data_IF_062958287098
#
_entry.id   IF_062958287098
#
_cell.length_a   1.000
_cell.length_b   1.000
_cell.length_c   1.000
_cell.angle_alpha   90.00
_cell.angle_beta   90.00
_cell.angle_gamma   90.00
#
_symmetry.space_group_name_H-M   'P 1'
#
loop_
_entity.id
_entity.type
_entity.pdbx_description
1 polymer ?
#
# COMPACT_ATOMS: atom_id res chain seq x y z
N UNK A 1 -25.59 13.37 -14.93
CA UNK A 1 -24.96 12.85 -13.72
C UNK A 1 -24.23 12.16 -13.97
N UNK A 2 -22.65 12.17 -13.77
CA UNK A 2 -21.74 10.98 -14.44
C UNK A 2 -21.80 9.76 -13.58
N UNK A 3 -21.80 8.61 -14.24
CA UNK A 3 -22.19 7.42 -13.77
C UNK A 3 -20.84 7.21 -12.96
N UNK A 4 -20.92 6.59 -11.50
CA UNK A 4 -20.56 6.26 -10.76
C UNK A 4 -19.08 5.40 -11.17
N UNK A 5 -19.82 4.51 -12.45
CA UNK A 5 -18.55 3.53 -13.17
C UNK A 5 -17.18 4.73 -13.77
N UNK A 6 -17.65 6.08 -14.55
CA UNK A 6 -16.89 6.09 -15.38
C UNK A 6 -16.04 6.84 -14.13
N UNK A 7 -16.72 7.59 -12.82
CA UNK A 7 -15.69 8.56 -12.16
C UNK A 7 -14.23 7.30 -11.49
N UNK A 8 -15.36 6.64 -10.91
CA UNK A 8 -14.07 5.16 -10.51
C UNK A 8 -12.90 4.87 -11.72
N UNK A 9 -13.31 4.34 -12.30
CA UNK A 9 -12.51 4.38 -14.30
C UNK A 9 -11.29 6.02 -14.21
N UNK A 10 -11.90 7.09 -14.31
CA UNK A 10 -11.36 8.13 -14.06
C UNK A 10 -10.41 8.09 -13.12
N UNK A 11 -10.79 7.74 -11.62
CA UNK A 11 -9.86 7.98 -10.19
C UNK A 11 -8.80 6.96 -10.72
N UNK A 12 -9.48 5.84 -10.63
CA UNK A 12 -8.51 4.67 -10.64
C UNK A 12 -7.03 4.88 -11.65
N UNK A 13 -7.27 5.37 -13.35
CA UNK A 13 -6.60 5.62 -13.98
C UNK A 13 -5.64 6.71 -13.59
N UNK A 14 -6.27 7.89 -13.20
CA UNK A 14 -5.01 9.33 -12.01
C UNK A 14 -4.25 8.23 -10.91
N UNK A 15 -4.41 7.02 -10.81
CA UNK A 15 -3.88 6.88 -9.59
C UNK A 15 -2.93 6.09 -9.73
N UNK A 16 -2.87 5.61 -11.24
CA UNK A 16 -2.38 4.42 -11.54
C UNK A 16 -1.28 5.19 -12.95
N UNK A 17 -1.34 6.26 -12.85
CA UNK A 17 -0.31 7.09 -14.13
C UNK A 17 1.18 6.66 -13.58
N UNK A 18 1.76 6.16 -15.25
CA UNK A 18 3.15 6.39 -15.02
C UNK A 18 4.13 7.41 -14.21
N UNK A 19 5.12 6.95 -13.26
CA UNK A 19 6.09 7.71 -12.76
C UNK A 19 5.60 8.51 -11.39
N UNK A 20 4.41 7.84 -10.76
CA UNK A 20 3.77 8.51 -9.95
C UNK A 20 2.96 7.14 -9.07
N UNK A 21 3.28 7.44 -7.98
CA UNK A 21 2.80 5.93 -6.96
C UNK A 21 1.76 6.74 -5.97
N UNK A 22 1.31 5.72 -4.97
CA UNK A 22 0.63 6.36 -3.60
C UNK A 22 1.43 6.18 -2.39
N UNK A 23 1.83 7.67 -1.51
CA UNK A 23 2.45 7.48 -0.06
C UNK A 23 1.02 7.09 0.70
N UNK A 24 1.70 6.18 1.20
CA UNK A 24 0.78 5.70 2.17
C UNK A 24 1.21 6.12 3.92
N UNK A 25 0.13 7.04 4.95
CA UNK A 25 0.29 7.98 5.85
C UNK A 25 -1.08 7.07 6.46
N UNK A 26 -1.19 6.30 6.60
CA UNK A 26 -2.40 5.35 7.08
C UNK A 26 -2.14 4.65 8.49
N UNK A 27 -1.02 5.32 8.91
CA UNK A 27 -0.41 4.14 10.20
C UNK A 27 -2.02 4.12 11.26
N UNK A 28 -2.20 3.54 12.02
CA UNK A 28 -2.78 3.88 13.07
C UNK A 28 -2.34 4.22 13.95
N UNK A 29 -2.92 4.87 14.92
CA UNK A 29 -2.21 5.43 16.16
C UNK A 29 -1.14 4.37 16.77
N UNK A 30 -1.96 3.15 17.34
CA UNK A 30 -0.51 2.34 17.80
C UNK A 30 0.46 2.18 16.75
N UNK A 31 0.46 2.21 15.97
CA UNK A 31 1.60 1.88 14.28
C UNK A 31 2.73 2.97 14.60
N UNK A 32 1.49 3.70 14.71
CA UNK A 32 2.64 5.78 14.49
C UNK A 32 3.67 5.66 15.50
N UNK A 33 2.43 5.83 16.67
CA UNK A 33 3.47 5.65 18.10
C UNK A 33 4.81 4.74 17.99
N UNK A 34 4.67 4.02 17.75
CA UNK A 34 6.12 3.02 17.78
C UNK A 34 6.84 3.94 16.71
N UNK A 35 6.42 4.16 15.71
CA UNK A 35 7.63 4.90 14.82
C UNK A 35 7.98 6.23 15.09
N UNK A 36 7.27 7.01 15.82
CA UNK A 36 7.81 8.52 16.67
C UNK A 36 8.45 8.03 17.70
N UNK A 37 8.13 6.48 18.76
CA UNK A 37 9.46 6.18 19.71
C UNK A 37 10.39 6.19 19.29
N UNK A 38 10.68 5.33 18.50
CA UNK A 38 11.71 5.12 17.97
C UNK A 38 12.93 6.19 17.27
N UNK A 39 12.74 7.57 17.30
CA UNK A 39 13.10 8.94 17.11
C UNK A 39 12.84 9.59 18.19
N UNK A 40 12.32 9.04 19.64
CA UNK A 40 12.04 9.61 21.51
C UNK A 40 11.04 10.67 21.10
N UNK A 41 9.68 10.75 19.96
CA UNK A 41 9.00 11.64 20.20
C UNK A 41 8.06 10.81 20.74
N UNK A 42 7.32 11.73 21.66
CA UNK A 42 5.97 11.21 22.53
C UNK A 42 4.36 11.01 21.24
N UNK A 43 3.53 10.08 21.44
CA UNK A 43 2.63 9.64 20.47
C UNK A 43 1.36 10.42 21.05
N UNK A 44 1.20 11.78 20.89
CA UNK A 44 0.48 12.76 20.93
C UNK A 44 -0.27 12.92 19.68
N UNK A 45 -1.64 13.63 19.53
CA UNK A 45 -2.33 13.93 18.77
C UNK A 45 -1.32 14.89 18.13
N UNK A 46 -0.82 16.02 18.85
CA UNK A 46 -0.24 17.18 17.60
C UNK A 46 1.00 16.48 17.38
N UNK A 47 1.92 15.70 17.98
CA UNK A 47 3.10 15.34 17.27
C UNK A 47 2.57 14.53 15.74
N UNK A 48 1.59 13.88 15.92
CA UNK A 48 0.95 13.04 14.82
C UNK A 48 0.57 13.80 13.59
N UNK A 49 -0.45 15.02 14.22
CA UNK A 49 -0.92 16.53 13.11
C UNK A 49 0.57 16.71 12.61
N UNK A 50 1.73 17.58 13.43
CA UNK A 50 2.79 17.77 13.04
C UNK A 50 3.52 17.49 11.84
N UNK A 51 3.63 15.54 12.55
CA UNK A 51 4.43 14.37 11.20
C UNK A 51 3.65 14.59 9.84
N UNK A 52 2.39 14.34 10.27
CA UNK A 52 1.42 14.00 8.72
C UNK A 52 1.22 15.59 7.93
N UNK A 53 1.23 16.70 8.78
CA UNK A 53 1.14 18.16 8.27
C UNK A 53 2.83 18.52 7.55
N UNK A 54 3.75 17.88 8.26
CA UNK A 54 5.07 18.29 7.69
C UNK A 54 5.30 17.39 6.07
N UNK A 55 4.80 16.29 6.02
CA UNK A 55 4.29 15.60 4.64
C UNK A 55 3.37 16.13 3.73
N UNK A 56 2.35 16.73 4.16
CA UNK A 56 1.81 17.13 3.08
C UNK A 56 1.58 18.78 2.58
N UNK A 57 3.03 19.20 3.59
CA UNK A 57 3.03 20.61 2.80
C UNK A 57 4.59 20.59 2.09
N UNK A 58 5.10 19.17 2.18
CA UNK A 58 6.14 18.83 1.07
C UNK A 58 5.95 19.42 -0.45
N UNK A 59 6.37 21.03 -1.14
CA UNK A 59 6.32 21.55 -2.32
C UNK A 59 6.60 20.50 -3.72
N UNK A 60 6.05 20.19 -4.43
CA UNK A 60 6.33 19.57 -6.10
C UNK A 60 6.33 17.61 -5.19
N UNK A 61 5.54 17.51 -4.11
CA UNK A 61 5.33 16.33 -3.82
C UNK A 61 4.07 15.64 -5.09
N UNK A 62 3.51 16.36 -5.26
CA UNK A 62 2.25 15.74 -6.48
C UNK A 62 3.10 15.75 -7.98
N UNK A 63 4.24 15.85 -7.90
CA UNK A 63 5.23 15.50 -9.50
C UNK A 63 5.24 14.11 -8.86
N UNK A 64 5.50 13.57 -8.39
CA UNK A 64 5.82 12.03 -7.93
C UNK A 64 4.75 11.06 -7.37
N UNK A 65 3.45 11.67 -6.51
CA UNK A 65 2.60 11.09 -5.37
C UNK A 65 1.05 11.09 -6.19
N UNK A 66 0.52 10.55 -6.84
CA UNK A 66 -0.98 10.60 -7.63
C UNK A 66 -2.18 10.37 -6.83
N UNK A 67 -1.61 9.97 -4.99
CA UNK A 67 -2.42 9.61 -4.11
C UNK A 67 -2.34 9.29 -3.02
N UNK A 68 -3.13 9.81 -1.42
CA UNK A 68 -2.52 8.82 -0.46
C UNK A 68 -3.18 8.54 0.72
N UNK A 69 -3.07 7.46 1.19
CA UNK A 69 -3.98 6.77 1.70
C UNK A 69 -4.00 7.44 3.42
N UNK A 70 -4.80 7.81 4.38
CA UNK A 70 -5.20 8.46 5.15
C UNK A 70 -5.60 7.58 6.16
N UNK A 71 -5.37 7.66 7.48
CA UNK A 71 -5.76 7.53 8.70
C UNK A 71 -6.96 8.35 9.37
N UNK A 72 -8.26 7.62 9.55
CA UNK A 72 -9.32 8.44 9.69
C UNK A 72 -9.56 9.77 10.52
N UNK A 73 -8.24 9.66 11.41
CA UNK A 73 -8.18 11.31 12.09
C UNK A 73 -7.33 12.07 11.51
N UNK A 74 -6.76 11.62 10.61
CA UNK A 74 -6.15 12.75 9.81
C UNK A 74 -7.25 13.52 8.67
N UNK A 75 -7.92 12.86 7.83
CA UNK A 75 -8.79 12.72 6.65
C UNK A 75 -9.90 14.27 7.37
N UNK A 76 -9.98 13.82 8.79
CA UNK A 76 -10.71 14.82 9.49
C UNK A 76 -9.96 16.09 10.31
N UNK A 77 -8.53 16.03 10.21
CA UNK A 77 -7.80 17.29 11.02
C UNK A 77 -7.49 18.37 10.00
N UNK A 78 -7.10 19.29 11.05
CA UNK A 78 -6.72 20.29 10.50
C UNK A 78 -5.06 20.71 10.52
N UNK A 79 -4.72 21.50 9.86
CA UNK A 79 -3.14 21.73 9.30
C UNK A 79 -2.98 22.49 10.71
N UNK A 80 -1.68 22.76 11.01
CA UNK A 80 -1.59 23.86 12.09
C UNK A 80 -1.68 25.14 11.94
N UNK A 81 -2.34 25.41 10.59
CA UNK A 81 -2.69 26.68 10.08
C UNK A 81 -4.31 27.25 9.63
N UNK A 82 -5.05 26.37 10.53
CA UNK A 82 -6.39 25.77 10.33
C UNK A 82 -6.51 25.32 9.13
N UNK A 83 -6.63 25.25 7.90
CA UNK A 83 -6.40 24.72 6.85
C UNK A 83 -6.70 23.22 6.59
N UNK A 84 -7.54 22.12 6.13
CA UNK A 84 -7.94 21.00 6.31
C UNK A 84 -6.71 20.10 5.64
N UNK A 85 -5.88 18.96 6.24
CA UNK A 85 -5.21 18.24 5.86
C UNK A 85 -5.48 17.56 3.93
N UNK A 86 -6.84 17.69 3.87
CA UNK A 86 -7.59 17.07 2.48
C UNK A 86 -7.19 18.60 1.93
N UNK A 87 -7.55 19.65 2.24
CA UNK A 87 -7.42 20.41 1.44
C UNK A 87 -5.82 20.50 0.90
N UNK A 88 -5.11 20.70 1.83
CA UNK A 88 -3.75 20.48 1.24
C UNK A 88 -3.04 19.60 0.25
N UNK A 89 -3.79 18.40 0.71
CA UNK A 89 -3.44 17.20 -0.15
C UNK A 89 -4.12 17.40 -1.74
N UNK A 90 -5.06 18.08 -1.55
CA UNK A 90 -5.47 18.70 -3.03
C UNK A 90 -4.92 19.90 -3.85
N UNK A 91 -4.13 20.80 -2.98
CA UNK A 91 -3.55 21.73 -3.75
C UNK A 91 -2.46 21.05 -4.17
N UNK A 92 -1.81 19.98 -3.54
CA UNK A 92 -0.65 19.45 -4.30
C UNK A 92 -1.32 18.76 -5.44
N UNK A 93 -2.42 18.70 -6.35
CA UNK A 93 -2.10 17.64 -6.93
C UNK A 93 -3.17 16.20 -6.58
N UNK A 94 -2.88 15.94 -5.17
CA UNK A 94 -2.75 14.44 -4.78
C UNK A 94 -4.51 14.17 -4.39
N UNK A 95 -4.51 12.91 -4.83
CA UNK A 95 -5.97 12.37 -4.46
C UNK A 95 -6.14 11.86 -2.80
N UNK A 96 -6.83 12.42 -2.05
CA UNK A 96 -7.06 11.56 -0.96
C UNK A 96 -7.64 10.47 -0.76
N UNK A 97 -7.43 9.72 0.18
CA UNK A 97 -7.39 8.15 0.11
C UNK A 97 -8.06 7.40 1.44
N UNK A 98 -8.19 6.77 1.65
CA UNK A 98 -8.61 6.38 3.38
C UNK A 98 -8.47 4.72 3.76
N UNK A 99 -7.46 4.42 4.55
CA UNK A 99 -8.05 3.14 5.43
C UNK A 99 -9.69 2.60 5.99
N UNK A 100 -10.00 1.95 5.64
CA UNK A 100 -11.22 1.34 6.30
C UNK A 100 -11.62 0.67 7.04
N UNK A 101 -10.55 -0.27 6.76
CA UNK A 101 -10.09 -1.47 7.70
C UNK A 101 -10.57 -1.50 9.64
N UNK A 102 -10.93 -2.20 10.46
CA UNK A 102 -10.72 -1.93 11.79
C UNK A 102 -9.66 -2.94 12.24
N UNK A 103 -8.61 -3.33 11.39
CA UNK A 103 -7.74 -4.44 11.93
C UNK A 103 -8.10 -5.88 11.88
N UNK A 104 -6.84 -6.69 12.54
CA UNK A 104 -6.94 -8.16 12.27
C UNK A 104 -7.80 -8.60 13.38
N UNK A 105 -8.22 -9.99 13.18
CA UNK A 105 -8.36 -10.93 14.51
C UNK A 105 -8.22 -12.49 14.19
N UNK A 106 -7.61 -13.18 15.24
CA UNK A 106 -7.62 -14.65 14.76
C UNK A 106 -8.87 -15.25 13.94
N UNK A 107 -8.31 -16.01 12.81
CA UNK A 107 -9.71 -16.54 12.41
C UNK A 107 -9.98 -17.89 13.31
N UNK A 108 -10.85 -18.01 13.55
CA UNK A 108 -11.84 -19.42 14.31
C UNK A 108 -11.69 -20.53 12.99
N UNK A 109 -11.35 -21.63 13.46
CA UNK A 109 -11.13 -23.01 12.75
C UNK A 109 -9.84 -22.92 11.97
N UNK A 110 -8.94 -21.79 11.74
CA UNK A 110 -7.55 -21.99 11.17
C UNK A 110 -6.40 -22.20 11.86
N UNK A 111 -5.78 -22.08 11.33
CA UNK A 111 -4.46 -21.71 12.08
C UNK A 111 -4.20 -20.72 13.11
N UNK A 112 -3.42 -21.12 14.29
CA UNK A 112 -3.14 -19.87 15.09
C UNK A 112 -2.92 -18.55 14.49
N UNK A 113 -2.17 -18.48 13.51
CA UNK A 113 -1.09 -17.29 12.67
C UNK A 113 -1.86 -16.89 11.94
N UNK A 114 -2.89 -17.20 11.46
CA UNK A 114 -3.89 -17.08 10.61
C UNK A 114 -5.22 -15.97 11.10
N UNK A 115 -5.54 -14.94 10.41
CA UNK A 115 -6.06 -13.79 10.91
C UNK A 115 -7.10 -13.62 9.32
N UNK A 116 -7.99 -12.65 9.89
CA UNK A 116 -9.42 -11.89 9.05
C UNK A 116 -9.17 -10.84 9.13
N UNK A 117 -10.14 -9.80 8.71
CA UNK A 117 -9.71 -8.19 8.57
C UNK A 117 -11.30 -7.76 9.23
N UNK A 118 -11.07 -7.39 10.10
CA UNK A 118 -12.43 -6.30 10.46
C UNK A 118 -13.05 -5.31 10.23
N UNK A 119 -14.49 -4.58 9.89
CA UNK A 119 -14.70 -3.64 9.53
C UNK A 119 -15.87 -3.81 8.21
N UNK A 120 -16.19 -4.62 8.09
CA UNK A 120 -17.56 -4.37 6.79
C UNK A 120 -19.16 -4.04 7.28
N UNK A 121 -18.87 -3.73 8.74
CA UNK A 121 -20.25 -3.65 9.44
C UNK A 121 -20.10 -2.27 9.66
N UNK A 122 -21.18 -1.54 9.01
CA UNK A 122 -21.31 -0.04 9.11
C UNK A 122 -19.80 0.60 8.17
N UNK A 123 -19.88 -0.29 6.96
CA UNK A 123 -18.77 0.45 5.86
C UNK A 123 -19.07 1.20 4.99
N UNK A 124 -20.63 1.09 5.09
CA UNK A 124 -21.28 1.76 3.62
C UNK A 124 -22.08 3.22 3.77
N UNK A 125 -22.33 2.81 5.55
CA UNK A 125 -21.77 4.45 6.13
C UNK A 125 -20.89 5.41 5.78
N UNK A 126 -20.13 4.45 6.49
CA UNK A 126 -18.74 5.62 6.67
C UNK A 126 -17.95 5.85 5.43
N UNK A 127 -17.85 4.52 4.30
CA UNK A 127 -17.31 5.38 2.96
C UNK A 127 -18.21 6.23 2.21
N UNK A 128 -19.90 6.68 2.65
CA UNK A 128 -20.48 7.62 2.31
C UNK A 128 -19.85 8.82 2.69
N UNK A 129 -19.68 9.00 3.94
CA UNK A 129 -19.15 10.11 4.72
C UNK A 129 -17.71 10.42 4.31
N UNK A 130 -16.72 9.51 3.91
CA UNK A 130 -15.30 9.57 3.77
C UNK A 130 -15.53 10.36 2.29
N UNK A 131 -16.25 9.80 1.44
CA UNK A 131 -16.78 10.49 0.08
C UNK A 131 -17.01 12.04 0.22
N UNK A 132 -17.61 12.74 1.38
CA UNK A 132 -18.28 13.94 1.66
C UNK A 132 -17.19 14.63 1.84
N UNK A 133 -16.28 13.63 2.71
CA UNK A 133 -14.93 14.92 3.41
C UNK A 133 -13.99 14.63 2.26
N UNK A 134 -14.19 13.70 1.11
CA UNK A 134 -13.24 13.85 0.38
C UNK A 134 -11.97 13.54 -0.30
N UNK A 135 -12.79 12.17 0.36
CA UNK A 135 -11.56 10.90 -0.08
C UNK A 135 -12.57 10.34 -1.47
N UNK A 136 -11.38 9.99 -2.20
CA UNK A 136 -11.74 9.24 -3.18
C UNK A 136 -11.04 7.93 -3.69
N UNK A 137 -10.68 7.50 -2.81
CA UNK A 137 -10.43 6.10 -2.94
C UNK A 137 -10.03 5.63 -1.20
N UNK A 138 -10.05 3.94 -1.32
CA UNK A 138 -10.04 3.38 -0.34
C UNK A 138 -9.16 2.53 -0.16
N UNK A 139 -8.48 1.65 1.01
CA UNK A 139 -7.77 0.86 1.21
C UNK A 139 -7.98 -0.18 2.20
N UNK A 140 -7.80 -1.49 2.28
CA UNK A 140 -7.88 -2.26 2.88
C UNK A 140 -7.23 -3.28 2.89
N UNK A 141 -6.69 -3.98 3.95
CA UNK A 141 -5.07 -4.92 3.63
C UNK A 141 -5.19 -6.23 4.58
N UNK A 142 -5.41 -7.33 4.06
CA UNK A 142 -5.45 -8.73 4.56
C UNK A 142 -4.28 -9.25 4.26
N UNK A 143 -4.14 -9.92 5.34
CA UNK A 143 -2.77 -10.92 5.88
C UNK A 143 -2.45 -11.97 5.76
N UNK A 144 -1.78 -12.73 5.17
CA UNK A 144 -1.48 -14.20 5.04
C UNK A 144 -0.11 -14.26 5.57
N UNK A 145 -0.07 -15.60 5.77
CA UNK A 145 1.57 -15.91 6.27
C UNK A 145 1.91 -16.92 5.54
N UNK A 146 2.96 -17.63 4.93
CA UNK A 146 3.37 -18.92 4.89
C UNK A 146 4.23 -19.82 6.03
N UNK A 147 3.81 -20.55 6.45
CA UNK A 147 4.20 -21.65 7.54
C UNK A 147 5.25 -22.96 6.78
N UNK A 148 5.96 -23.73 7.59
CA UNK A 148 5.98 -25.10 7.61
C UNK A 148 4.95 -25.97 7.76
N UNK A 149 4.16 -25.77 8.43
CA UNK A 149 2.94 -26.39 8.45
C UNK A 149 1.70 -26.33 7.29
N UNK A 150 2.23 -25.45 6.81
CA UNK A 150 1.06 -25.35 5.33
C UNK A 150 0.35 -24.58 5.00
N UNK A 151 0.27 -23.06 6.44
CA UNK A 151 -0.57 -21.71 5.97
C UNK A 151 0.04 -20.90 4.92
N UNK A 152 -0.75 -20.43 4.10
CA UNK A 152 -1.76 -19.94 4.42
C UNK A 152 -2.82 -21.31 3.83
N UNK A 153 -3.94 -21.70 4.84
CA UNK A 153 -5.18 -22.60 4.43
C UNK A 153 -5.86 -22.23 3.33
N UNK A 154 -6.92 -22.98 2.88
CA UNK A 154 -7.88 -22.68 2.01
C UNK A 154 -9.19 -22.03 3.06
N UNK A 155 -9.28 -21.84 4.40
CA UNK A 155 -10.07 -21.15 4.93
C UNK A 155 -9.59 -19.92 4.85
N UNK A 156 -8.32 -19.76 5.17
CA UNK A 156 -8.18 -17.99 5.10
C UNK A 156 -7.80 -17.52 4.45
N UNK A 157 -7.95 -18.16 2.84
CA UNK A 157 -7.61 -17.38 1.92
C UNK A 157 -8.99 -17.20 1.65
N UNK A 158 -9.38 -18.27 1.06
CA UNK A 158 -11.11 -17.55 0.87
C UNK A 158 -12.12 -16.68 1.90
N UNK A 159 -11.64 -16.91 3.09
CA UNK A 159 -12.17 -15.59 4.16
C UNK A 159 -11.34 -14.02 3.40
N UNK A 160 -10.11 -14.27 3.59
CA UNK A 160 -9.85 -13.13 3.16
C UNK A 160 -10.13 -12.28 1.91
N UNK A 161 -10.05 -13.28 0.98
CA UNK A 161 -10.93 -13.33 -0.69
C UNK A 161 -11.92 -12.83 -0.56
N UNK A 162 -13.21 -12.80 0.16
CA UNK A 162 -14.30 -12.51 0.42
C UNK A 162 -14.42 -11.45 0.80
N UNK A 163 -13.34 -11.21 1.98
CA UNK A 163 -13.51 -9.84 2.74
C UNK A 163 -13.28 -9.18 2.20
N UNK A 164 -11.84 -9.17 1.09
CA UNK A 164 -11.65 -8.11 0.23
C UNK A 164 -12.52 -7.45 -0.77
N UNK A 165 -13.12 -8.63 -1.52
CA UNK A 165 -13.87 -8.64 -2.95
C UNK A 165 -15.44 -7.50 -1.79
N UNK A 166 -15.89 -8.08 -0.74
CA UNK A 166 -17.02 -7.12 -0.21
C UNK A 166 -16.54 -5.88 -0.07
N UNK A 167 -15.67 -5.71 0.42
CA UNK A 167 -15.20 -4.35 0.81
C UNK A 167 -15.07 -3.60 -0.09
N UNK A 168 -14.72 -3.88 -1.37
CA UNK A 168 -14.39 -3.19 -2.89
C UNK A 168 -15.66 -2.63 -3.19
N UNK A 169 -16.90 -3.78 -3.24
CA UNK A 169 -18.01 -3.30 -3.71
C UNK A 169 -18.80 -2.19 -2.83
N UNK A 170 -18.67 -2.72 -1.78
CA UNK A 170 -19.24 -1.55 -1.21
C UNK A 170 -18.23 0.02 -1.51
N UNK A 171 -17.27 0.15 -1.25
CA UNK A 171 -16.90 1.04 -1.96
C UNK A 171 -16.97 1.65 -2.68
N UNK A 172 -17.09 0.79 -4.00
CA UNK A 172 -17.46 1.55 -5.08
C UNK A 172 -19.14 2.16 -5.03
N UNK A 173 -19.35 1.23 -4.28
CA UNK A 173 -21.16 1.89 -4.46
C UNK A 173 -21.53 3.66 -3.51
N UNK A 174 -20.35 3.72 -2.92
CA UNK A 174 -19.82 5.02 -2.13
C UNK A 174 -19.05 5.85 -3.47
N UNK A 175 -18.57 5.79 -4.63
CA UNK A 175 -18.31 6.38 -5.38
C UNK A 175 -16.04 6.51 -4.61
N UNK A 176 -16.00 5.32 -4.53
CA UNK A 176 -14.40 5.26 -3.88
C UNK A 176 -14.04 4.03 -4.84
N UNK A 177 -12.70 4.15 -5.13
CA UNK A 177 -11.94 2.95 -5.76
C UNK A 177 -11.11 2.01 -4.23
N UNK A 178 -11.75 1.10 -4.56
CA UNK A 178 -10.79 0.35 -3.62
C UNK A 178 -9.51 -0.15 -3.95
N UNK A 179 -8.76 -0.15 -2.99
CA UNK A 179 -7.93 -0.86 -3.21
C UNK A 179 -7.81 -1.81 -2.51
N UNK A 180 -7.55 -3.05 -3.36
CA UNK A 180 -7.47 -4.67 -2.98
C UNK A 180 -5.59 -4.81 -2.16
N UNK A 181 -5.64 -5.22 -0.85
CA UNK A 181 -4.50 -5.58 -0.30
C UNK A 181 -4.16 -6.90 0.04
N UNK A 182 -3.49 -7.74 -0.77
CA UNK A 182 -3.65 -9.33 -0.35
C UNK A 182 -1.94 -9.57 -0.01
N UNK A 183 -1.88 -8.82 1.12
CA UNK A 183 -0.50 -8.94 1.33
C UNK A 183 0.36 -10.37 2.17
N UNK A 184 1.22 -11.19 1.48
CA UNK A 184 2.06 -12.51 1.93
C UNK A 184 3.20 -11.77 2.67
N UNK A 185 3.26 -11.86 4.02
CA UNK A 185 3.86 -12.07 5.06
C UNK A 185 5.53 -11.99 4.33
N UNK A 186 6.98 -12.20 4.61
CA UNK A 186 8.20 -11.92 4.41
C UNK A 186 8.80 -12.88 5.30
N UNK A 187 8.04 -13.18 6.89
CA UNK A 187 7.96 -14.07 7.84
C UNK A 187 8.26 -15.78 7.17
N UNK A 188 9.49 -16.06 7.54
CA UNK A 188 9.64 -17.57 7.66
C UNK A 188 11.04 -17.64 6.36
N UNK A 189 11.12 -19.34 6.17
CA UNK A 189 12.25 -19.32 5.59
C UNK A 189 12.49 -19.95 3.76
N UNK A 190 10.61 -19.70 3.47
CA UNK A 190 10.57 -20.04 2.34
C UNK A 190 11.01 -19.69 1.36
N UNK A 191 11.20 -20.32 0.24
CA UNK A 191 11.55 -20.04 -0.70
C UNK A 191 10.80 -18.75 -2.14
N UNK A 192 11.30 -18.25 -3.06
CA UNK A 192 10.68 -17.82 -3.89
C UNK A 192 9.96 -17.68 -4.85
N UNK A 193 10.10 -19.41 -4.38
CA UNK A 193 9.05 -20.26 -5.99
C UNK A 193 7.59 -20.55 -4.78
N UNK A 194 7.60 -20.70 -3.24
CA UNK A 194 6.99 -21.34 -2.43
C UNK A 194 6.38 -19.65 -2.35
N UNK A 195 6.43 -18.40 -2.10
CA UNK A 195 5.97 -17.13 -2.75
C UNK A 195 5.21 -16.99 -3.75
N UNK A 196 5.92 -17.18 -4.68
CA UNK A 196 5.13 -17.53 -6.18
C UNK A 196 3.73 -18.13 -6.42
N UNK A 197 3.88 -19.54 -5.70
CA UNK A 197 2.91 -20.57 -5.43
C UNK A 197 1.45 -19.59 -4.77
N UNK A 198 2.11 -19.29 -3.75
CA UNK A 198 0.84 -18.65 -2.58
C UNK A 198 0.23 -17.47 -3.22
N UNK A 199 1.10 -16.96 -3.80
CA UNK A 199 0.72 -15.48 -4.30
C UNK A 199 -0.33 -15.53 -5.49
N UNK A 200 -0.21 -16.92 -6.30
CA UNK A 200 -1.12 -17.27 -7.62
C UNK A 200 -2.23 -17.80 -6.93
N UNK A 201 -2.32 -19.00 -5.98
CA UNK A 201 -3.48 -18.96 -4.99
C UNK A 201 -4.13 -18.06 -4.40
N UNK A 202 -3.81 -17.16 -3.97
CA UNK A 202 -4.09 -15.99 -3.17
C UNK A 202 -5.22 -15.06 -4.15
N UNK A 203 -4.27 -14.74 -5.42
CA UNK A 203 -4.72 -13.51 -6.10
C UNK A 203 -5.98 -14.08 -7.45
N UNK A 204 -5.51 -15.46 -7.46
CA UNK A 204 -6.81 -16.45 -8.22
C UNK A 204 -7.85 -16.35 -7.13
N UNK A 205 -8.45 -16.75 -5.94
CA UNK A 205 -9.48 -17.01 -4.52
C UNK A 205 -9.76 -15.46 -4.95
N UNK A 206 -9.17 -14.00 -4.48
CA UNK A 206 -9.34 -12.80 -4.51
C UNK A 206 -10.28 -12.32 -5.79
N UNK A 207 -9.86 -12.62 -7.19
CA UNK A 207 -10.49 -12.13 -8.35
C UNK A 207 -11.79 -13.31 -8.94
N UNK A 208 -11.91 -14.25 -8.23
CA UNK A 208 -12.58 -14.88 -8.38
C UNK A 208 -14.13 -14.43 -7.23
N UNK A 209 -13.69 -13.91 -5.89
CA UNK A 209 -14.45 -13.67 -5.48
C UNK A 209 -15.05 -12.22 -6.16
N UNK A 210 -14.03 -11.23 -6.35
CA UNK A 210 -14.11 -10.03 -6.97
C UNK A 210 -15.42 -10.46 -8.10
N UNK A 211 -15.49 -11.75 -8.87
CA UNK A 211 -16.47 -11.69 -9.88
C UNK A 211 -17.58 -11.94 -9.46
N UNK A 212 -17.61 -12.69 -8.08
CA UNK A 212 -18.60 -13.10 -7.75
C UNK A 212 -19.70 -11.97 -6.82
N UNK A 213 -18.74 -11.02 -6.66
CA UNK A 213 -19.24 -10.04 -5.70
C UNK A 213 -19.30 -8.76 -6.62
N UNK A 214 -19.65 -8.98 -8.00
CA UNK A 214 -19.52 -7.83 -8.72
C UNK A 214 -18.94 -6.73 -9.11
N UNK A 215 -17.71 -7.03 -8.47
CA UNK A 215 -16.89 -5.64 -8.44
C UNK A 215 -16.81 -5.21 -10.06
N UNK A 216 -16.65 -3.70 -10.01
CA UNK A 216 -16.25 -3.39 -11.13
C UNK A 216 -14.37 -3.33 -11.42
N UNK A 217 -13.96 -4.23 -12.34
CA UNK A 217 -12.54 -4.21 -11.84
C UNK A 217 -11.80 -3.02 -12.41
N UNK A 218 -12.36 -2.23 -13.53
CA UNK A 218 -11.46 -1.09 -14.49
C UNK A 218 -11.81 0.40 -13.03
N UNK A 219 -12.49 0.07 -12.10
CA UNK A 219 -12.94 0.88 -10.60
C UNK A 219 -12.08 0.23 -9.62
N UNK A 220 -10.84 -0.57 -9.58
CA UNK A 220 -10.04 -1.27 -8.51
C UNK A 220 -8.80 -0.81 -8.83
N UNK A 221 -7.95 -1.16 -7.54
CA UNK A 221 -6.03 -0.81 -7.52
C UNK A 221 -6.02 -2.53 -7.24
N UNK A 222 -5.02 -3.04 -7.30
CA UNK A 222 -4.14 -3.97 -6.29
C UNK A 222 -3.34 -4.03 -5.74
N UNK A 223 -2.76 -3.93 -4.32
CA UNK A 223 -1.38 -3.97 -3.83
C UNK A 223 -1.10 -4.66 -3.43
N UNK A 224 -0.59 -5.66 -3.61
CA UNK A 224 0.20 -7.03 -3.71
C UNK A 224 1.79 -6.87 -2.82
N UNK A 225 1.91 -7.61 -2.05
CA UNK A 225 3.68 -7.87 -1.93
C UNK A 225 4.36 -8.25 -3.46
N UNK A 226 5.41 -7.81 -3.84
CA UNK A 226 6.68 -8.49 -4.05
C UNK A 226 6.76 -9.75 -4.15
N UNK A 227 7.20 -10.63 -5.10
CA UNK A 227 7.54 -11.80 -4.79
C UNK A 227 8.96 -11.84 -4.28
N UNK A 228 8.94 -12.05 -3.21
CA UNK A 228 10.26 -12.35 -2.48
C UNK A 228 10.32 -13.44 -1.62
N UNK A 229 11.64 -14.05 -1.48
CA UNK A 229 12.09 -15.60 0.03
C UNK A 229 12.12 -14.81 1.08
N UNK A 230 11.75 -16.12 2.10
CA UNK A 230 11.24 -15.61 3.34
C UNK A 230 12.64 -14.29 3.54
N UNK A 231 11.97 -14.03 5.11
CA UNK A 231 13.11 -13.19 5.41
C UNK A 231 14.39 -14.10 6.34
N UNK A 232 13.96 -15.05 6.52
CA UNK A 232 15.16 -16.05 7.59
C UNK A 232 15.53 -16.71 5.94
N UNK A 233 15.43 -16.59 5.06
CA UNK A 233 15.84 -17.82 3.60
C UNK A 233 17.54 -17.62 3.69
N UNK A 234 18.04 -18.12 3.54
CA UNK A 234 19.75 -17.77 3.60
C UNK A 234 19.98 -17.68 2.48
N UNK A 235 19.05 -18.33 1.19
CA UNK A 235 19.46 -18.00 -0.20
C UNK A 235 18.44 -16.67 -0.78
N UNK A 236 18.69 -15.63 -0.48
CA UNK A 236 18.03 -14.98 -1.18
C UNK A 236 17.95 -14.45 -2.50
N UNK A 237 16.72 -14.42 -3.50
CA UNK A 237 16.71 -14.18 -4.66
C UNK A 237 17.10 -12.65 -4.83
N UNK A 238 18.19 -12.40 -5.88
CA UNK A 238 18.61 -11.30 -6.71
C UNK A 238 17.37 -10.46 -7.22
N UNK A 239 17.70 -9.33 -7.48
CA UNK A 239 16.44 -8.14 -8.19
C UNK A 239 16.07 -8.70 -9.43
N UNK A 240 16.62 -9.60 -9.94
CA UNK A 240 15.98 -9.63 -11.12
C UNK A 240 15.31 -11.26 -11.14
N UNK A 241 15.61 -11.80 -10.16
CA UNK A 241 14.59 -13.26 -10.09
C UNK A 241 13.55 -12.47 -9.37
N UNK A 242 13.65 -11.39 -8.39
CA UNK A 242 12.67 -11.36 -7.62
C UNK A 242 11.23 -9.88 -8.85
N UNK A 243 11.89 -9.43 -9.45
CA UNK A 243 11.43 -9.02 -10.93
C UNK A 243 10.43 -9.69 -11.89
N UNK A 244 11.50 -11.07 -12.14
CA UNK A 244 10.56 -11.74 -13.00
C UNK A 244 9.88 -12.90 -12.67
N UNK A 245 10.24 -12.94 -11.08
CA UNK A 245 9.02 -13.77 -10.30
C UNK A 245 7.51 -13.33 -10.33
N UNK A 246 7.51 -12.02 -9.53
CA UNK A 246 6.80 -10.90 -9.56
C UNK A 246 5.86 -10.68 -10.70
N UNK A 247 6.46 -10.25 -11.63
CA UNK A 247 6.04 -9.72 -13.09
C UNK A 247 5.48 -11.14 -13.33
N UNK A 248 5.72 -12.03 -13.57
CA UNK A 248 5.52 -13.58 -14.08
C UNK A 248 3.84 -14.30 -13.31
N UNK A 249 3.98 -13.46 -11.84
CA UNK A 249 2.88 -14.33 -11.04
C UNK A 249 1.64 -12.99 -11.17
N UNK A 250 2.04 -11.58 -11.48
CA UNK A 250 1.05 -10.85 -11.62
C UNK A 250 0.47 -11.01 -13.26
N UNK A 251 1.05 -10.69 -14.24
CA UNK A 251 0.60 -11.44 -15.39
C UNK A 251 0.02 -12.97 -15.26
N UNK A 252 0.03 -13.81 -14.89
CA UNK A 252 -0.55 -14.72 -14.61
C UNK A 252 -2.14 -14.63 -14.23
N UNK A 253 -2.35 -13.97 -12.79
CA UNK A 253 -3.62 -13.85 -11.98
C UNK A 253 -4.02 -12.41 -11.90
N UNK A 254 -3.77 -11.32 -12.33
CA UNK A 254 -4.28 -10.24 -12.39
C UNK A 254 -4.83 -9.79 -13.71
N UNK A 255 -6.63 -9.77 -13.94
CA UNK A 255 -6.74 -9.26 -14.72
C UNK A 255 -6.65 -7.88 -15.39
N UNK A 256 -6.38 -8.39 -16.72
CA UNK A 256 -6.21 -6.73 -17.80
C UNK A 256 -7.33 -5.82 -17.54
N UNK A 257 -8.00 -5.94 -16.95
CA UNK A 257 -9.19 -4.68 -16.74
C UNK A 257 -8.66 -4.26 -15.60
N UNK A 258 -7.73 -4.82 -14.47
CA UNK A 258 -7.23 -3.83 -13.40
C UNK A 258 -6.05 -3.04 -14.09
N UNK A 259 -6.60 -1.17 -13.32
CA UNK A 259 -5.60 -0.34 -14.35
C UNK A 259 -3.98 -0.31 -13.84
N UNK A 260 -4.11 -0.60 -12.17
CA UNK A 260 -3.00 -0.45 -11.62
C UNK A 260 -2.76 -1.42 -10.65
N UNK A 261 -1.39 -1.88 -10.59
CA UNK A 261 -0.63 -2.70 -9.43
C UNK A 261 0.31 -1.89 -8.95
N UNK A 262 -0.10 -1.60 -7.37
CA UNK A 262 1.47 -0.89 -6.64
C UNK A 262 1.32 -1.54 -5.45
N UNK A 263 3.01 -2.25 -5.69
CA UNK A 263 3.43 -3.08 -4.91
C UNK A 263 3.40 -1.94 -3.20
N UNK A 264 3.56 -2.76 -1.87
CA UNK A 264 3.46 -2.90 -1.05
C UNK A 264 5.16 -2.84 -1.01
N UNK A 265 6.04 -1.97 0.33
CA UNK A 265 7.24 -2.70 0.37
C UNK A 265 7.91 -3.87 1.71
N UNK A 266 6.61 -4.28 2.24
CA UNK A 266 6.61 -5.27 2.93
C UNK A 266 7.41 -5.50 4.10
N UNK A 267 8.75 -4.51 4.01
CA UNK A 267 9.46 -4.62 4.97
C UNK A 267 11.21 -4.39 4.53
N UNK A 268 10.91 -4.18 3.21
CA UNK A 268 12.59 -4.18 2.67
C UNK A 268 12.74 -2.83 2.42
N UNK A 269 14.29 -2.90 2.28
CA UNK A 269 14.82 -1.26 3.00
C UNK A 269 14.15 -0.41 1.71
N UNK A 270 14.43 0.29 1.96
CA UNK A 270 14.59 1.84 0.69
C UNK A 270 14.45 1.65 -0.32
N UNK A 271 16.17 1.13 -0.39
CA UNK A 271 16.93 0.84 -1.52
C UNK A 271 16.25 -0.50 -2.11
N UNK A 272 16.33 -1.49 -1.46
CA UNK A 272 15.61 -2.57 -2.03
C UNK A 272 14.19 -2.58 -2.91
N UNK A 273 13.28 -1.91 -2.30
CA UNK A 273 11.80 -1.09 -2.81
C UNK A 273 12.11 -0.40 -4.07
N UNK A 274 12.48 0.43 -4.07
CA UNK A 274 13.05 0.82 -5.28
C UNK A 274 13.98 0.13 -6.99
N UNK A 275 14.92 -0.46 -6.54
CA UNK A 275 15.47 -1.55 -7.07
C UNK A 275 14.96 -2.41 -7.61
N UNK A 276 14.32 -3.02 -7.08
CA UNK A 276 13.24 -4.12 -7.48
C UNK A 276 11.83 -3.76 -8.42
N UNK A 277 11.33 -1.97 -7.52
CA UNK A 277 9.97 -1.90 -8.68
C UNK A 277 11.16 -1.29 -9.71
N UNK A 278 12.44 -0.88 -10.24
CA UNK A 278 12.71 -0.64 -10.99
C UNK A 278 13.26 -1.83 -12.02
N UNK A 279 13.72 -3.21 -11.98
CA UNK A 279 13.98 -3.62 -12.56
C UNK A 279 12.83 -4.70 -12.58
N UNK A 280 11.84 -4.82 -12.17
CA UNK A 280 10.30 -4.82 -12.36
C UNK A 280 9.85 -4.01 -13.77
N UNK A 281 10.02 -3.08 -13.68
CA UNK A 281 9.52 -1.74 -15.13
C UNK A 281 10.85 -1.31 -16.32
N UNK A 282 11.88 -2.39 -16.05
CA UNK A 282 12.88 -2.41 -16.89
C UNK A 282 12.59 -3.90 -17.74
N UNK A 283 11.74 -4.85 -17.59
CA UNK A 283 12.01 -6.49 -18.05
C UNK A 283 10.25 -6.11 -19.11
N UNK A 284 10.75 -6.83 -20.27
CA UNK A 284 9.24 -6.97 -20.72
C UNK A 284 8.26 -7.72 -20.05
N UNK A 285 6.99 -6.66 -19.71
CA UNK A 285 5.96 -7.51 -19.20
C UNK A 285 4.50 -7.41 -20.04
N UNK A 286 4.05 -8.18 -20.54
CA UNK A 286 2.93 -8.22 -21.62
C UNK A 286 1.62 -7.47 -20.90
N UNK A 287 1.65 -6.84 -19.38
CA UNK A 287 0.37 -6.17 -19.02
C UNK A 287 0.60 -4.42 -19.53
N UNK A 288 -0.55 -4.08 -19.60
CA UNK A 288 -1.26 -3.16 -20.42
C UNK A 288 -1.06 -2.17 -18.78
N UNK A 289 -1.04 -2.93 -17.72
CA UNK A 289 -1.32 -2.36 -16.26
C UNK A 289 -0.18 -1.78 -15.62
N UNK A 290 -0.09 -0.54 -15.03
CA UNK A 290 0.83 0.19 -14.66
C UNK A 290 1.60 -0.57 -13.17
N UNK A 291 2.62 -0.85 -13.63
CA UNK A 291 3.73 -1.70 -12.02
C UNK A 291 4.27 0.16 -11.25
N UNK A 292 3.96 0.36 -10.16
CA UNK A 292 3.97 1.49 -9.62
C UNK A 292 4.05 0.90 -8.44
N UNK A 293 3.92 1.88 -7.24
CA UNK A 293 4.58 1.97 -5.93
C UNK A 293 3.33 1.99 -4.72
N UNK A 294 3.04 1.69 -3.78
CA UNK A 294 2.32 2.14 -2.44
C UNK A 294 2.73 2.51 -1.27
N UNK A 295 3.88 2.71 -0.97
CA UNK A 295 4.93 2.51 0.14
C UNK A 295 4.77 3.06 1.10
N UNK A 296 4.84 2.98 1.78
CA UNK A 296 4.63 3.59 4.01
C UNK A 296 6.03 3.81 4.53
N UNK A 297 6.75 2.89 5.14
CA UNK A 297 7.98 2.59 5.40
C UNK A 297 8.87 2.90 4.66
N UNK A 298 9.47 2.80 3.28
CA UNK A 298 10.10 2.88 2.09
C UNK A 298 10.28 4.35 1.28
N UNK A 299 9.17 4.82 1.90
CA UNK A 299 8.84 6.58 1.75
C UNK A 299 9.10 7.27 2.50
N UNK A 300 8.99 6.63 3.74
CA UNK A 300 8.99 7.73 5.40
C UNK A 300 10.17 7.18 6.12
N UNK A 301 10.91 6.20 5.72
CA UNK A 301 12.29 5.59 7.35
C UNK A 301 13.08 6.96 7.43
N UNK A 302 13.75 7.29 6.14
CA UNK A 302 14.57 8.32 6.01
C UNK A 302 13.96 9.81 6.59
N UNK A 303 12.78 10.23 6.23
CA UNK A 303 11.96 11.22 5.99
C UNK A 303 11.89 11.39 7.93
N UNK A 304 11.40 10.31 8.72
CA UNK A 304 11.27 10.40 10.03
C UNK A 304 12.19 10.77 10.86
N UNK A 305 13.71 9.67 10.24
CA UNK A 305 14.75 10.54 10.90
C UNK A 305 15.35 11.64 10.98
N UNK A 306 15.15 11.99 9.55
CA UNK A 306 15.59 13.77 8.98
C UNK A 306 14.72 14.42 9.93
N UNK A 307 13.35 14.14 9.83
CA UNK A 307 12.27 15.32 10.92
C UNK A 307 12.63 15.48 12.51
N UNK A 308 13.10 13.97 12.99
CA UNK A 308 13.68 14.13 14.43
C UNK A 308 12.04 14.80 15.58
N UNK A 309 10.96 15.05 15.01
CA UNK A 309 10.06 16.25 15.57
C UNK A 309 10.17 17.76 15.33
N UNK A 310 11.16 17.94 14.61
CA UNK A 310 11.16 19.83 14.85
C UNK A 310 11.83 20.02 13.05
N UNK A 311 12.82 19.15 12.78
CA UNK A 311 13.35 19.88 11.59
C UNK A 311 12.17 19.37 9.75
N UNK A 312 11.51 20.01 9.94
CA UNK A 312 10.69 20.29 8.75
C UNK A 312 11.28 20.04 7.32
N UNK A 313 12.20 21.14 7.34
CA UNK A 313 12.99 21.06 5.94
C UNK A 313 13.93 20.03 5.43
N UNK A 314 14.20 19.37 6.48
CA UNK A 314 15.02 17.80 6.52
C UNK A 314 14.39 17.46 6.34
N UNK A 315 13.34 16.70 7.27
CA UNK A 315 12.00 15.33 6.55
C UNK A 315 11.46 15.48 5.54
N UNK A 316 11.14 16.85 4.86
CA UNK A 316 10.36 17.01 3.53
C UNK A 316 11.57 16.55 2.66
N UNK A 317 13.19 17.44 2.49
CA UNK A 317 14.04 16.76 1.56
C UNK A 317 13.97 15.54 1.45
N UNK A 318 14.28 15.14 2.64
CA UNK A 318 14.74 13.33 2.53
C UNK A 318 13.22 12.59 2.37
N UNK A 319 11.99 12.95 2.39
CA UNK A 319 11.06 12.60 1.65
C UNK A 319 10.82 12.53 0.17
N UNK A 320 11.17 13.54 0.08
CA UNK A 320 10.93 13.96 -1.84
C UNK A 320 12.17 12.85 -2.41
N UNK A 321 13.12 12.90 -1.88
CA UNK A 321 14.43 12.48 -2.15
C UNK A 321 13.73 10.57 -2.74
N UNK A 322 13.10 10.10 -1.68
CA UNK A 322 12.79 8.97 -2.06
C UNK A 322 11.52 8.92 -3.02
N UNK A 323 10.55 9.93 -2.80
CA UNK A 323 9.37 9.86 -4.06
C UNK A 323 10.33 9.84 -5.15
N UNK A 324 10.99 10.43 -5.68
CA UNK A 324 11.62 10.65 -7.00
C UNK A 324 12.32 9.38 -7.19
N UNK A 325 13.20 8.77 -6.52
CA UNK A 325 14.08 7.00 -6.61
C UNK A 325 12.44 6.44 -6.77
N UNK A 326 11.28 6.32 -6.24
CA UNK A 326 10.62 5.52 -6.73
C UNK A 326 10.18 6.15 -7.86
N UNK A 327 9.26 7.65 -7.89
CA UNK A 327 8.98 7.88 -9.53
C UNK A 327 9.72 6.98 -10.65
N UNK A 328 11.33 7.79 -10.00
CA UNK A 328 12.21 6.94 -11.37
C UNK A 328 11.95 5.37 -11.56
N UNK A 329 12.27 4.95 -10.38
CA UNK A 329 11.83 3.25 -10.36
C UNK A 329 10.53 2.94 -11.32
N UNK A 330 9.24 3.69 -11.04
CA UNK A 330 8.27 2.97 -11.47
C UNK A 330 7.72 3.60 -13.35
N UNK A 331 9.53 3.95 -13.59
CA UNK A 331 9.67 4.06 -15.15
C UNK A 331 10.73 2.93 -15.93
N UNK A 332 11.37 2.41 -15.16
CA UNK A 332 12.72 1.59 -15.25
C UNK A 332 14.19 2.30 -15.34
N UNK A 333 13.79 3.88 -15.13
CA UNK A 333 14.78 4.88 -14.82
C UNK A 333 15.59 5.00 -13.67
N UNK A 334 15.49 4.00 -12.74
CA UNK A 334 16.26 5.08 -11.32
C UNK A 334 17.98 3.80 -11.57
N UNK A 335 18.45 4.76 -11.21
CA UNK A 335 19.88 4.29 -10.70
C UNK A 335 19.77 3.84 -9.60
N UNK A 336 20.67 2.95 -9.32
CA UNK A 336 20.94 2.68 -7.71
C UNK A 336 21.81 3.15 -6.58
N UNK A 337 21.56 3.78 -5.62
CA UNK A 337 21.82 4.66 -5.08
C UNK A 337 22.04 6.00 -5.38
N UNK A 338 21.73 5.97 -6.38
CA UNK A 338 21.43 7.81 -6.90
C UNK A 338 20.75 8.85 -6.20
N UNK A 339 20.19 8.03 -4.83
CA UNK A 339 18.89 9.05 -3.68
C UNK A 339 19.63 8.54 -2.62
N UNK A 340 19.58 9.51 -1.76
CA UNK A 340 19.86 9.03 -0.45
C UNK A 340 18.58 8.13 -0.11
N UNK A 341 19.15 6.83 0.97
CA UNK A 341 18.19 6.02 1.22
C UNK A 341 18.91 5.43 2.97
N UNK A 342 17.83 5.47 3.79
CA UNK A 342 18.11 4.48 5.32
C UNK A 342 18.45 2.84 4.24
N UNK A 343 19.76 2.35 5.23
CA UNK A 343 20.20 1.02 4.98
C UNK A 343 19.64 -0.08 5.85
N UNK A 344 18.79 0.51 6.83
CA UNK A 344 18.10 -0.04 7.68
C UNK A 344 17.29 -1.46 7.36
N UNK A 345 16.92 -2.18 7.90
CA UNK A 345 15.69 -3.28 7.65
C UNK A 345 14.83 -2.74 7.84
N UNK A 346 13.56 -2.93 7.32
CA UNK A 346 12.04 -2.52 7.57
C UNK A 346 11.47 -3.59 8.20
N UNK A 347 12.17 -4.33 8.17
CA UNK A 347 11.26 -5.80 8.37
C UNK A 347 10.83 -5.61 9.84
N UNK A 348 9.56 -6.25 10.55
CA UNK A 348 9.51 -6.74 11.82
C UNK A 348 8.70 -7.67 11.52
N UNK A 349 9.28 -8.67 12.26
CA UNK A 349 8.71 -10.08 12.33
C UNK A 349 7.25 -10.12 13.00
N UNK A 350 6.20 -10.47 12.59
CA UNK A 350 4.82 -10.82 12.67
C UNK A 350 3.86 -9.39 12.38
N UNK A 351 4.56 -8.72 11.40
CA UNK A 351 3.91 -7.45 11.51
C UNK A 351 2.32 -6.75 11.18
N UNK A 352 1.25 -6.93 12.28
CA UNK A 352 0.16 -7.56 12.11
C UNK A 352 -0.35 -5.75 13.07
N UNK A 353 -1.04 -5.15 12.12
CA UNK A 353 -1.15 -4.20 12.78
C UNK A 353 -2.89 -3.88 12.44
#
# INVERSE_FOLDING_TARGET
MIDKKDELRETANRLAVSGKGLLAVDESTPTIGKRLAGINIENTEENRQAYRGMLFTAEGLGEFISGTILFEETLYQNHLDGESMVSKIKKLGIIPGIKVDKGLSPLAGAHEVETWCKGLEGLAERTAEYYKQGARFAKWRAVLQITADGCPTDLAIRENAWGLARYAKICQESGLVPIIEPEILMDGDHTIEKTAEVQEKVLVEVYKACSENNVFLEGTLLKPSMTVSGADNKNKADSEEVAKMTVRTMNRCVPAAVPGIMFLSGGLTEEDASVYLNTMNSIEHKSSTSLTFSYGRALQQSCLQAWKGSDIKAGQKALMARCQANSEASKGDYVSGSQPSSQDTLFEAGYKY
#
